data_IF_314745602118
#
_entry.id   IF_314745602118
#
_cell.length_a   1.000
_cell.length_b   1.000
_cell.length_c   1.000
_cell.angle_alpha   90.00
_cell.angle_beta   90.00
_cell.angle_gamma   90.00
#
_symmetry.space_group_name_H-M   'P 1'
#
loop_
_entity.id
_entity.type
_entity.pdbx_description
1 polymer ?
#
# COMPACT_ATOMS: atom_id res chain seq x y z
N UNK A 1 -10.82 -16.82 15.66
CA UNK A 1 -12.02 -17.36 14.49
C UNK A 1 -11.40 -19.01 14.33
N UNK A 2 -11.60 -19.99 14.22
CA UNK A 2 -11.10 -20.90 14.47
C UNK A 2 -10.86 -21.10 12.68
N UNK A 3 -9.99 -22.22 12.56
CA UNK A 3 -9.17 -22.89 10.65
C UNK A 3 -10.56 -22.87 9.84
N UNK A 4 -11.56 -23.44 10.24
CA UNK A 4 -12.62 -24.24 9.59
C UNK A 4 -13.55 -22.77 9.25
N UNK A 5 -13.75 -21.54 9.88
CA UNK A 5 -14.57 -20.37 9.95
C UNK A 5 -13.33 -19.37 8.85
N UNK A 6 -12.02 -19.19 9.08
CA UNK A 6 -11.45 -18.74 8.13
C UNK A 6 -11.27 -18.91 6.99
N UNK A 7 -11.20 -20.67 7.16
CA UNK A 7 -11.64 -21.24 5.66
C UNK A 7 -12.66 -20.34 4.70
N UNK A 8 -14.21 -20.82 5.19
CA UNK A 8 -15.22 -20.57 4.62
C UNK A 8 -14.72 -19.19 4.56
N UNK A 9 -14.51 -18.18 5.22
CA UNK A 9 -14.72 -16.45 4.39
C UNK A 9 -13.69 -16.25 3.72
N UNK A 10 -12.54 -16.97 3.68
CA UNK A 10 -11.80 -16.79 2.18
C UNK A 10 -12.01 -17.22 1.16
N UNK A 11 -12.69 -18.41 1.42
CA UNK A 11 -13.37 -19.07 0.33
C UNK A 11 -14.84 -18.47 -0.38
N UNK A 12 -15.55 -17.71 0.30
CA UNK A 12 -16.50 -16.53 -0.16
C UNK A 12 -15.78 -15.96 -1.11
N UNK A 13 -14.61 -14.86 -0.32
CA UNK A 13 -13.91 -13.76 -1.21
C UNK A 13 -13.44 -14.62 -2.46
N UNK A 14 -12.99 -15.59 -2.30
CA UNK A 14 -12.29 -15.94 -3.42
C UNK A 14 -13.40 -16.13 -4.90
N UNK A 15 -14.24 -16.91 -4.40
CA UNK A 15 -15.38 -16.59 -5.43
C UNK A 15 -15.76 -15.80 -6.13
N UNK A 16 -16.08 -14.14 -5.16
CA UNK A 16 -16.47 -13.36 -5.28
C UNK A 16 -15.53 -12.57 -6.42
N UNK A 17 -14.06 -12.73 -6.60
CA UNK A 17 -13.03 -12.35 -7.28
C UNK A 17 -13.09 -13.13 -8.23
N UNK A 18 -12.64 -14.57 -8.23
CA UNK A 18 -12.18 -15.61 -9.04
C UNK A 18 -13.24 -16.64 -9.86
N UNK A 19 -14.76 -16.35 -9.48
CA UNK A 19 -15.40 -17.61 -10.00
C UNK A 19 -15.69 -17.26 -11.75
N UNK A 20 -15.41 -16.42 -12.30
CA UNK A 20 -15.61 -15.67 -13.69
C UNK A 20 -14.34 -16.65 -14.34
N UNK A 21 -13.39 -16.87 -14.11
CA UNK A 21 -12.42 -17.22 -14.69
C UNK A 21 -11.47 -18.94 -13.95
N UNK A 22 -12.39 -19.47 -12.91
CA UNK A 22 -11.62 -20.96 -12.28
C UNK A 22 -12.86 -21.43 -11.39
N UNK A 23 -12.60 -23.01 -11.99
CA UNK A 23 -13.30 -23.50 -11.04
C UNK A 23 -13.18 -24.06 -9.58
N UNK A 24 -14.89 -24.35 -9.33
CA UNK A 24 -15.17 -24.18 -7.97
C UNK A 24 -14.18 -24.78 -6.98
N UNK A 25 -13.44 -26.34 -7.46
CA UNK A 25 -12.17 -26.96 -6.67
C UNK A 25 -11.52 -26.29 -6.63
N UNK A 26 -10.27 -25.21 -7.89
CA UNK A 26 -9.57 -24.64 -7.71
C UNK A 26 -9.48 -23.45 -6.47
N UNK A 27 -10.97 -22.94 -6.44
CA UNK A 27 -10.78 -21.73 -5.41
C UNK A 27 -10.74 -22.57 -4.29
N UNK A 28 -11.66 -23.85 -3.84
CA UNK A 28 -10.88 -24.60 -3.06
C UNK A 28 -9.43 -24.51 -2.25
N UNK A 29 -8.78 -24.88 -3.56
CA UNK A 29 -7.33 -25.35 -3.22
C UNK A 29 -6.92 -24.22 -2.65
N UNK A 30 -7.05 -23.08 -3.32
CA UNK A 30 -6.44 -22.05 -2.58
C UNK A 30 -6.88 -21.03 -1.97
N UNK A 31 -8.03 -21.44 -1.18
CA UNK A 31 -8.54 -21.19 0.22
C UNK A 31 -7.34 -22.67 1.00
N UNK A 32 -7.28 -23.40 0.60
CA UNK A 32 -6.56 -24.08 1.60
C UNK A 32 -5.25 -24.24 1.66
N UNK A 33 -4.40 -23.44 0.30
CA UNK A 33 -3.04 -23.29 0.68
C UNK A 33 -2.92 -21.41 1.26
N UNK A 34 -3.62 -21.11 1.05
CA UNK A 34 -3.88 -19.97 2.46
C UNK A 34 -4.17 -20.10 3.67
N UNK A 35 -5.26 -21.17 4.20
CA UNK A 35 -5.03 -21.26 5.34
C UNK A 35 -3.55 -22.18 6.02
N UNK A 36 -3.40 -23.02 5.01
CA UNK A 36 -2.15 -24.00 5.46
C UNK A 36 -1.10 -22.77 5.51
N UNK A 37 -1.15 -21.67 4.93
CA UNK A 37 -0.07 -20.42 4.70
C UNK A 37 -0.08 -20.28 6.26
N UNK A 38 -1.16 -19.49 6.78
CA UNK A 38 -1.26 -18.88 8.20
C UNK A 38 -1.24 -20.32 9.20
N UNK A 39 -1.64 -21.35 9.09
CA UNK A 39 -1.20 -22.20 10.23
C UNK A 39 0.61 -22.59 10.22
N UNK A 40 1.22 -22.73 9.35
CA UNK A 40 2.34 -22.73 9.24
C UNK A 40 3.23 -21.82 10.32
N UNK A 41 2.74 -20.65 10.07
CA UNK A 41 3.03 -19.41 10.52
C UNK A 41 2.67 -18.79 12.10
N UNK A 42 1.57 -19.81 12.68
CA UNK A 42 0.89 -19.29 13.90
C UNK A 42 2.15 -20.45 14.77
N UNK A 43 3.07 -21.08 14.71
CA UNK A 43 4.24 -21.79 15.60
C UNK A 43 5.02 -20.75 16.14
N UNK A 44 4.58 -19.31 15.45
CA UNK A 44 5.35 -18.17 16.14
C UNK A 44 4.51 -17.35 17.55
N UNK A 45 4.79 -17.42 18.65
CA UNK A 45 4.46 -17.01 19.19
C UNK A 45 3.90 -15.27 19.31
N UNK A 46 2.68 -14.93 19.57
CA UNK A 46 2.39 -13.56 19.21
C UNK A 46 2.97 -12.56 19.98
N UNK A 47 3.32 -11.71 19.73
CA UNK A 47 3.79 -10.67 19.90
C UNK A 47 2.75 -9.89 21.34
N UNK A 48 3.38 -10.13 22.75
CA UNK A 48 2.34 -9.74 23.79
C UNK A 48 2.11 -8.23 23.65
N UNK A 49 2.55 -7.16 22.65
CA UNK A 49 1.99 -6.26 22.50
C UNK A 49 0.41 -5.80 22.21
N UNK A 50 -0.09 -5.72 22.62
CA UNK A 50 -1.52 -5.29 21.83
C UNK A 50 -1.42 -3.91 21.31
N UNK A 51 -1.57 -3.17 20.09
CA UNK A 51 -1.76 -1.88 19.52
C UNK A 51 -3.47 -1.06 20.25
N UNK A 52 -3.19 -0.53 21.18
CA UNK A 52 -3.89 0.25 21.36
C UNK A 52 -3.88 2.02 20.76
N UNK A 53 -5.33 1.83 19.89
CA UNK A 53 -5.33 3.63 19.66
C UNK A 53 -6.22 4.55 20.41
N UNK A 54 -4.86 5.42 20.52
CA UNK A 54 -5.44 6.79 21.50
C UNK A 54 -5.20 7.96 20.88
N UNK A 55 -5.64 9.32 21.43
CA UNK A 55 -5.21 10.64 20.90
C UNK A 55 -3.07 10.77 20.91
N UNK A 56 -2.92 9.27 22.00
CA UNK A 56 -1.44 9.19 21.87
C UNK A 56 -0.30 8.44 20.58
N UNK A 57 -1.38 8.30 19.96
CA UNK A 57 -0.92 7.57 18.84
C UNK A 57 -0.13 8.73 17.91
N UNK A 58 1.37 8.10 17.84
CA UNK A 58 1.92 9.11 16.78
C UNK A 58 2.69 8.18 15.85
N UNK A 59 2.72 8.62 14.83
CA UNK A 59 3.49 7.47 13.87
C UNK A 59 4.63 8.48 13.04
N UNK A 60 5.80 8.38 13.30
CA UNK A 60 7.30 8.65 12.74
C UNK A 60 7.39 8.15 11.45
N UNK A 61 7.37 9.22 9.72
CA UNK A 61 7.72 8.40 9.04
C UNK A 61 9.29 8.96 8.28
N UNK A 62 9.93 7.35 7.92
CA UNK A 62 11.43 7.61 7.43
C UNK A 62 11.40 6.91 6.34
N UNK A 63 12.91 6.92 6.03
CA UNK A 63 13.38 6.07 4.99
C UNK A 63 14.25 5.40 5.85
N UNK A 64 14.76 4.13 5.58
CA UNK A 64 15.94 3.28 6.54
C UNK A 64 17.35 4.06 6.72
N UNK A 65 17.51 4.89 5.46
CA UNK A 65 18.57 6.10 5.54
C UNK A 65 18.32 7.35 6.15
N UNK A 66 17.40 7.88 6.64
CA UNK A 66 17.50 9.10 7.79
C UNK A 66 18.25 9.25 8.10
N UNK A 67 18.90 8.46 9.12
CA UNK A 67 20.13 8.83 9.53
C UNK A 67 21.06 7.41 8.88
N UNK A 68 22.41 8.10 8.54
CA UNK A 68 23.75 7.28 7.74
C UNK A 68 24.27 6.57 8.57
N UNK A 69 24.55 5.33 7.46
CA UNK A 69 25.26 4.31 8.45
C UNK A 69 26.85 4.89 8.93
N UNK A 70 27.20 4.07 9.73
CA UNK A 70 28.94 4.39 9.84
C UNK A 70 29.66 3.21 9.50
N UNK A 71 30.92 3.02 9.56
CA UNK A 71 31.93 2.34 9.19
C UNK A 71 31.32 0.93 9.86
N UNK A 72 30.90 0.87 10.82
CA UNK A 72 30.84 -0.46 12.16
C UNK A 72 28.96 -1.40 11.94
N UNK A 73 28.36 0.43 11.88
CA UNK A 73 26.53 0.26 11.68
C UNK A 73 25.89 0.16 10.72
N UNK A 74 25.12 -0.19 10.19
CA UNK A 74 24.03 0.02 8.55
C UNK A 74 23.37 1.44 9.40
N UNK A 75 22.19 1.88 8.54
CA UNK A 75 21.66 2.80 8.40
C UNK A 75 20.99 2.65 9.62
N UNK A 76 19.51 1.74 9.62
CA UNK A 76 18.77 1.60 10.30
C UNK A 76 19.20 1.21 11.83
N UNK A 77 20.59 0.75 12.30
CA UNK A 77 21.12 0.64 13.23
C UNK A 77 21.38 1.77 13.57
N UNK A 78 21.68 2.81 13.10
CA UNK A 78 22.09 3.94 13.81
C UNK A 78 20.66 4.88 13.68
N UNK A 79 20.38 5.18 12.78
CA UNK A 79 18.52 5.27 13.01
C UNK A 79 17.48 4.88 14.72
N UNK A 80 17.88 3.44 14.56
CA UNK A 80 17.65 3.43 15.91
C UNK A 80 18.42 3.90 17.91
N UNK A 81 19.65 4.09 17.29
CA UNK A 81 19.68 4.58 18.32
C UNK A 81 19.25 6.11 18.34
N UNK A 82 19.29 7.03 17.03
CA UNK A 82 18.61 8.35 17.30
C UNK A 82 17.56 8.60 17.83
N UNK A 83 16.52 7.33 16.81
CA UNK A 83 15.31 7.52 17.64
C UNK A 83 14.74 7.17 19.08
N UNK A 84 15.79 5.71 19.85
CA UNK A 84 15.63 5.73 21.21
C UNK A 84 16.19 7.01 22.41
N UNK A 85 17.15 7.87 21.12
CA UNK A 85 17.48 8.71 22.39
C UNK A 85 16.76 10.53 22.20
N UNK A 86 16.71 10.36 20.92
CA UNK A 86 15.67 11.52 20.69
C UNK A 86 14.12 11.87 20.49
N UNK A 87 13.85 10.44 19.81
CA UNK A 87 12.33 10.41 19.44
C UNK A 87 11.07 9.76 19.79
N UNK A 88 11.80 8.50 20.91
CA UNK A 88 10.93 7.28 21.23
C UNK A 88 9.75 7.77 22.18
N UNK A 89 9.67 9.16 22.86
CA UNK A 89 8.91 9.66 23.75
C UNK A 89 7.93 10.23 23.49
N UNK A 90 7.86 10.94 22.28
CA UNK A 90 7.38 11.71 21.27
C UNK A 90 6.37 10.54 20.41
N UNK A 91 7.11 9.51 19.48
CA UNK A 91 6.77 8.54 18.66
C UNK A 91 6.29 7.18 19.40
N UNK A 92 5.01 6.59 19.25
CA UNK A 92 5.01 5.33 19.56
C UNK A 92 5.02 4.25 18.27
N UNK A 93 5.31 4.42 17.26
CA UNK A 93 5.34 3.61 15.87
C UNK A 93 5.97 4.29 14.59
N UNK A 94 6.63 3.56 14.21
CA UNK A 94 7.56 3.89 12.73
C UNK A 94 7.31 3.47 11.43
N UNK A 95 7.06 4.33 10.64
CA UNK A 95 6.54 3.66 9.36
C UNK A 95 8.22 3.83 8.55
N UNK A 96 8.98 2.98 7.99
CA UNK A 96 9.58 2.62 7.38
C UNK A 96 9.22 2.56 5.72
N UNK A 97 9.74 3.79 5.21
CA UNK A 97 9.85 3.85 4.19
C UNK A 97 10.29 2.65 2.71
N UNK A 98 9.63 2.00 1.55
CA UNK A 98 10.13 0.81 1.25
C UNK A 98 11.88 0.07 1.53
N UNK A 99 12.33 -0.53 2.24
CA UNK A 99 13.47 -0.66 2.46
C UNK A 99 13.80 -2.31 2.05
N UNK A 100 13.24 -2.44 0.77
CA UNK A 100 13.39 -3.52 -0.11
C UNK A 100 14.63 -3.08 -0.99
N UNK A 101 15.49 -4.03 -1.15
CA UNK A 101 16.63 -4.00 -2.61
C UNK A 101 15.18 -2.98 -3.67
N UNK A 102 15.44 -2.20 -4.33
CA UNK A 102 14.97 -1.58 -4.99
C UNK A 102 15.80 -0.95 -6.65
N UNK A 103 15.20 -0.81 -7.67
CA UNK A 103 15.85 -0.14 -9.00
C UNK A 103 15.48 1.13 -8.81
N UNK A 104 14.71 1.88 -8.37
CA UNK A 104 14.14 3.26 -8.45
C UNK A 104 12.76 3.70 -8.09
N UNK A 105 12.64 5.26 -7.95
CA UNK A 105 11.48 5.18 -7.24
C UNK A 105 11.57 5.31 -5.65
N UNK A 106 12.56 5.46 -5.09
CA UNK A 106 13.15 5.81 -3.68
C UNK A 106 12.53 4.58 -3.04
N UNK A 107 13.04 3.34 -3.20
CA UNK A 107 12.16 2.06 -2.77
C UNK A 107 11.16 1.12 -3.69
N UNK A 108 10.41 2.33 -4.16
CA UNK A 108 9.03 1.61 -4.44
C UNK A 108 8.84 0.88 -5.81
N UNK A 109 9.84 0.78 -6.56
CA UNK A 109 10.02 -0.24 -7.52
C UNK A 109 11.15 -1.53 -6.78
N UNK A 110 10.17 -2.14 -6.81
CA UNK A 110 10.71 -3.26 -5.39
C UNK A 110 11.24 -4.45 -6.35
N UNK A 111 12.66 -4.90 -6.01
CA UNK A 111 13.03 -6.17 -6.78
C UNK A 111 12.86 -7.07 -5.69
N UNK A 112 13.00 -7.19 -5.05
CA UNK A 112 13.00 -8.46 -3.65
C UNK A 112 12.30 -8.22 -2.53
N UNK A 113 10.59 -8.63 -2.70
CA UNK A 113 9.79 -8.46 -1.25
C UNK A 113 10.27 -8.98 0.01
N UNK A 114 11.44 -9.93 -0.26
CA UNK A 114 11.85 -10.56 1.02
C UNK A 114 13.18 -10.79 1.67
N UNK A 115 13.57 -9.29 0.94
CA UNK A 115 14.61 -9.11 1.43
C UNK A 115 14.94 -7.94 2.03
N UNK A 116 15.91 -7.19 2.72
CA UNK A 116 15.93 -5.98 3.03
C UNK A 116 17.37 -5.12 2.01
N UNK A 117 17.46 -4.13 1.91
CA UNK A 117 18.32 -3.56 1.22
C UNK A 117 19.64 -4.01 1.76
N UNK A 118 20.97 -4.49 1.06
CA UNK A 118 21.80 -4.75 2.65
C UNK A 118 22.73 -3.38 2.36
N UNK A 119 22.43 -2.26 2.19
CA UNK A 119 23.42 -0.67 2.52
C UNK A 119 22.68 -0.42 3.70
N UNK A 120 20.88 -0.61 3.88
CA UNK A 120 19.99 -0.15 5.00
C UNK A 120 20.51 -0.90 6.48
N UNK A 121 20.38 -2.42 5.96
CA UNK A 121 20.84 -3.32 7.42
C UNK A 121 20.04 -4.67 7.05
N UNK A 122 19.50 -5.19 8.02
CA UNK A 122 18.84 -7.00 7.94
C UNK A 122 17.80 -7.26 8.86
N UNK A 123 16.86 -7.77 8.58
CA UNK A 123 15.31 -8.44 9.02
C UNK A 123 15.88 -8.16 10.63
N UNK A 124 16.99 -8.80 10.91
CA UNK A 124 16.88 -8.28 12.63
C UNK A 124 17.07 -6.79 13.46
N UNK A 125 17.74 -5.77 12.19
CA UNK A 125 17.70 -4.96 13.12
C UNK A 125 15.81 -3.68 12.86
N UNK A 126 15.00 -4.44 11.82
CA UNK A 126 13.76 -3.88 11.95
C UNK A 126 13.39 -4.72 13.15
N UNK A 127 13.49 -6.06 13.21
CA UNK A 127 12.88 -6.80 14.74
C UNK A 127 13.60 -6.39 16.13
N UNK A 128 14.76 -5.62 15.41
CA UNK A 128 15.18 -5.24 16.89
C UNK A 128 14.25 -3.41 17.52
N UNK A 129 13.90 -3.08 16.23
CA UNK A 129 13.32 -1.92 16.54
C UNK A 129 12.21 -2.04 16.94
N UNK A 130 11.16 -3.05 16.60
CA UNK A 130 10.02 -3.58 17.15
C UNK A 130 9.73 -3.87 18.15
N UNK A 131 10.80 -3.92 18.83
CA UNK A 131 10.62 -4.26 20.46
C UNK A 131 10.21 -3.05 21.54
N UNK A 132 10.41 -1.93 20.63
CA UNK A 132 9.98 -0.76 21.23
C UNK A 132 9.35 -0.08 20.60
N UNK A 133 9.06 -0.13 19.62
CA UNK A 133 7.55 0.56 18.86
C UNK A 133 6.87 -0.35 17.57
N UNK A 134 5.77 0.56 17.17
CA UNK A 134 5.16 -0.56 16.71
C UNK A 134 5.44 0.09 14.93
N UNK A 135 5.97 -1.28 14.28
CA UNK A 135 6.66 -0.63 13.20
C UNK A 135 5.50 -1.13 11.55
N UNK A 136 5.28 0.22 11.04
CA UNK A 136 4.80 -0.03 10.07
C UNK A 136 5.81 0.03 8.59
N UNK A 137 5.02 -0.98 7.67
CA UNK A 137 5.79 -1.27 6.44
C UNK A 137 5.43 -1.19 4.90
N UNK A 138 5.72 -0.61 4.02
CA UNK A 138 5.19 -0.73 2.75
C UNK A 138 5.19 -1.79 2.28
N UNK A 139 3.66 -2.22 1.70
CA UNK A 139 3.52 -3.67 0.98
C UNK A 139 3.26 -2.90 -0.79
N UNK A 140 4.20 -2.75 -1.19
CA UNK A 140 4.24 -2.41 -2.84
C UNK A 140 4.00 -3.57 -3.72
N UNK A 141 2.53 -3.46 -3.49
CA UNK A 141 1.30 -4.42 -3.84
C UNK A 141 0.92 -4.52 -5.19
N UNK A 142 0.92 -3.07 -5.74
CA UNK A 142 0.49 -3.19 -7.53
C UNK A 142 1.42 -3.71 -8.09
N UNK A 143 2.60 -3.22 -8.00
CA UNK A 143 3.97 -3.18 -9.34
C UNK A 143 4.70 -3.84 -8.97
N UNK A 144 5.81 -4.29 -9.38
CA UNK A 144 7.37 -5.08 -8.76
C UNK A 144 7.89 -4.07 -10.35
N UNK A 145 9.28 -4.22 -9.81
CA UNK A 145 10.82 -3.85 -10.65
C UNK A 145 10.44 -4.29 -12.16
N UNK A 146 11.28 -3.86 -12.90
CA UNK A 146 11.30 -4.56 -14.72
C UNK A 146 12.87 -4.98 -14.19
N UNK A 147 13.85 -4.82 -13.11
CA UNK A 147 14.66 -5.68 -12.89
C UNK A 147 15.07 -6.51 -12.17
N UNK A 148 13.56 -6.83 -11.38
CA UNK A 148 13.89 -7.88 -10.04
C UNK A 148 13.39 -9.30 -10.99
N UNK A 149 13.68 -10.80 -10.12
CA UNK A 149 13.48 -11.29 -10.29
C UNK A 149 12.99 -12.09 -10.85
N UNK A 150 11.23 -11.51 -10.18
CA UNK A 150 10.08 -12.17 -11.05
C UNK A 150 9.99 -11.54 -12.56
N UNK A 151 10.05 -10.55 -12.67
CA UNK A 151 10.16 -9.98 -13.94
C UNK A 151 11.35 -10.78 -14.96
N UNK A 152 12.38 -10.65 -14.98
CA UNK A 152 13.10 -11.74 -15.30
C UNK A 152 12.46 -13.10 -15.27
N UNK A 153 12.15 -13.61 -14.85
CA UNK A 153 11.66 -15.05 -14.84
C UNK A 153 10.39 -15.20 -15.49
N UNK A 154 9.27 -13.81 -15.42
CA UNK A 154 8.15 -13.72 -16.22
C UNK A 154 8.68 -13.48 -18.00
N UNK A 155 9.58 -13.16 -18.63
CA UNK A 155 10.32 -13.02 -20.08
C UNK A 155 10.61 -14.49 -20.28
N UNK A 156 10.98 -15.11 -19.19
CA UNK A 156 11.65 -16.74 -19.17
C UNK A 156 9.97 -17.74 -19.57
N UNK A 157 9.38 -17.28 -18.85
CA UNK A 157 8.42 -18.01 -18.52
C UNK A 157 8.37 -19.61 -17.34
N UNK A 158 9.45 -18.83 -16.05
CA UNK A 158 9.79 -19.64 -14.68
C UNK A 158 9.18 -18.99 -14.45
N UNK A 159 8.80 -19.90 -13.15
CA UNK A 159 8.29 -19.91 -11.96
C UNK A 159 9.48 -19.15 -10.45
N UNK A 160 9.20 -18.15 -9.73
CA UNK A 160 8.23 -17.51 -9.40
C UNK A 160 8.34 -16.45 -10.81
N UNK A 161 7.20 -15.74 -10.65
CA UNK A 161 7.29 -14.63 -11.82
C UNK A 161 6.43 -14.62 -13.32
N UNK A 162 6.08 -16.45 -13.81
CA UNK A 162 5.25 -16.62 -14.73
C UNK A 162 4.30 -16.03 -14.32
N UNK A 163 3.35 -15.18 -15.37
CA UNK A 163 2.19 -15.21 -15.29
C UNK A 163 1.83 -13.80 -14.27
N UNK A 164 2.98 -13.23 -13.37
CA UNK A 164 2.56 -12.34 -12.66
C UNK A 164 2.63 -11.10 -12.84
N UNK A 165 2.67 -10.55 -14.14
CA UNK A 165 2.62 -9.39 -14.68
C UNK A 165 1.31 -8.96 -15.51
N UNK A 166 0.68 -8.03 -15.33
CA UNK A 166 -0.37 -7.82 -16.25
C UNK A 166 -0.13 -7.07 -17.86
N UNK A 167 -0.61 -8.09 -18.38
CA UNK A 167 -0.55 -7.37 -20.32
C UNK A 167 -1.63 -7.89 -20.82
N UNK A 168 -1.90 -6.74 -21.71
CA UNK A 168 -3.10 -6.79 -22.79
C UNK A 168 -2.54 -7.23 -24.23
N UNK A 169 -3.66 -7.46 -24.37
CA UNK A 169 -3.87 -6.83 -26.22
C UNK A 169 -4.09 -6.01 -26.60
N UNK A 170 -3.90 -5.83 -27.93
CA UNK A 170 -4.35 -4.51 -28.69
C UNK A 170 -6.06 -4.26 -28.43
N UNK A 171 -6.79 -5.05 -28.63
CA UNK A 171 -8.14 -5.09 -28.26
C UNK A 171 -8.60 -4.61 -26.68
N UNK A 172 -7.64 -4.20 -25.92
CA UNK A 172 -8.20 -3.78 -24.74
C UNK A 172 -8.42 -2.60 -24.63
N UNK A 173 -9.35 -2.01 -24.45
CA UNK A 173 -10.41 -0.99 -24.30
C UNK A 173 -9.46 -0.07 -22.81
N UNK A 174 -8.65 0.92 -23.02
CA UNK A 174 -8.01 1.72 -22.22
C UNK A 174 -8.40 3.14 -22.36
N UNK A 175 -9.72 3.60 -22.87
CA UNK A 175 -9.78 4.79 -22.75
C UNK A 175 -10.66 5.50 -21.77
N UNK A 176 -10.90 4.66 -20.85
CA UNK A 176 -11.70 5.78 -19.84
C UNK A 176 -10.81 5.19 -18.70
N UNK A 177 -9.05 4.67 -18.42
CA UNK A 177 -8.53 4.21 -17.47
C UNK A 177 -8.18 5.71 -16.82
N UNK A 178 -7.92 5.41 -15.61
CA UNK A 178 -7.53 6.68 -14.71
C UNK A 178 -5.98 6.77 -14.60
N UNK A 179 -5.69 7.51 -14.78
CA UNK A 179 -3.94 7.79 -15.17
C UNK A 179 -3.26 8.60 -13.97
N UNK A 180 -2.19 8.19 -13.11
CA UNK A 180 -1.33 9.02 -12.24
C UNK A 180 -0.66 9.94 -12.90
N UNK A 181 0.20 9.55 -13.52
CA UNK A 181 1.44 9.99 -14.39
C UNK A 181 1.04 9.92 -15.78
N UNK A 182 2.03 11.05 -16.16
CA UNK A 182 1.64 10.91 -17.78
C UNK A 182 2.48 10.34 -19.01
N UNK A 183 3.32 9.67 -18.25
CA UNK A 183 4.31 8.31 -19.61
C UNK A 183 3.53 7.69 -20.05
N UNK A 184 3.12 6.85 -20.64
CA UNK A 184 2.84 5.73 -21.90
C UNK A 184 2.68 4.60 -20.80
N UNK A 185 1.35 4.48 -20.71
CA UNK A 185 0.77 3.15 -20.06
C UNK A 185 1.19 2.05 -20.36
N UNK A 186 1.05 1.68 -21.71
CA UNK A 186 1.45 0.19 -22.52
C UNK A 186 2.23 0.25 -23.07
N UNK A 187 3.78 -0.66 -22.62
CA UNK A 187 4.91 -0.87 -23.52
C UNK A 187 5.04 -2.24 -24.34
N UNK A 188 5.13 -2.02 -25.37
CA UNK A 188 5.19 -3.03 -26.06
C UNK A 188 6.12 -3.83 -25.74
N UNK A 189 5.96 -5.28 -25.86
CA UNK A 189 7.49 -6.46 -25.95
C UNK A 189 6.79 -7.10 -26.52
N UNK A 190 7.92 -8.28 -27.18
CA UNK A 190 7.66 -9.62 -27.36
C UNK A 190 8.41 -10.58 -26.68
N UNK A 191 7.24 -11.40 -26.18
CA UNK A 191 7.26 -12.32 -25.45
C UNK A 191 7.17 -13.62 -26.01
N UNK A 192 8.01 -14.78 -26.22
CA UNK A 192 7.93 -15.74 -27.04
C UNK A 192 7.28 -15.57 -28.34
N UNK A 193 8.18 -14.60 -29.32
CA UNK A 193 7.53 -14.38 -30.89
C UNK A 193 6.27 -13.41 -30.64
N UNK A 194 5.33 -13.69 -29.79
CA UNK A 194 4.35 -12.87 -29.18
C UNK A 194 4.04 -11.62 -28.76
N UNK A 195 3.75 -10.27 -29.62
CA UNK A 195 3.38 -9.31 -28.75
C UNK A 195 2.69 -9.22 -27.66
N UNK A 196 3.05 -8.24 -26.97
CA UNK A 196 2.25 -8.34 -25.91
C UNK A 196 2.45 -6.30 -25.39
N UNK A 197 1.56 -6.22 -24.36
CA UNK A 197 1.58 -4.72 -24.27
C UNK A 197 1.58 -4.75 -22.61
N UNK A 198 2.77 -4.54 -21.87
CA UNK A 198 2.87 -4.60 -20.44
C UNK A 198 2.16 -3.44 -20.07
N UNK A 199 1.68 -3.65 -18.63
CA UNK A 199 1.01 -2.20 -18.49
C UNK A 199 1.57 -1.73 -17.44
N UNK A 200 2.01 -0.29 -16.86
CA UNK A 200 2.70 0.52 -16.37
C UNK A 200 1.30 1.77 -15.69
N UNK A 201 1.20 1.61 -14.68
CA UNK A 201 0.38 2.78 -14.04
C UNK A 201 1.44 3.95 -13.37
N UNK A 202 2.52 3.50 -13.10
CA UNK A 202 3.59 4.82 -12.46
C UNK A 202 4.84 4.87 -12.72
N UNK A 203 5.63 4.12 -13.34
CA UNK A 203 6.90 4.04 -14.25
C UNK A 203 6.82 3.28 -14.88
N UNK A 204 8.39 3.63 -15.74
CA UNK A 204 8.78 2.93 -16.95
C UNK A 204 9.19 1.26 -15.92
N UNK A 205 9.91 1.70 -15.03
CA UNK A 205 10.33 0.49 -14.06
C UNK A 205 9.29 -0.21 -13.22
N UNK A 206 8.17 -0.09 -13.00
CA UNK A 206 7.43 -0.40 -12.43
C UNK A 206 6.08 -0.95 -13.32
N UNK A 207 5.87 -2.41 -13.59
CA UNK A 207 5.36 -2.86 -14.22
C UNK A 207 4.54 -3.69 -13.20
N UNK A 208 3.21 -3.72 -13.52
CA UNK A 208 1.82 -3.64 -12.60
C UNK A 208 1.25 -5.44 -12.51
N UNK A 209 1.28 -5.87 -11.76
CA UNK A 209 1.09 -7.35 -11.09
C UNK A 209 -0.28 -7.99 -11.65
N UNK A 210 -0.35 -8.78 -12.31
CA UNK A 210 -1.73 -9.59 -12.61
C UNK A 210 -2.45 -9.97 -11.12
N UNK A 211 -3.33 -9.55 -10.78
CA UNK A 211 -4.18 -10.25 -9.63
C UNK A 211 -5.05 -10.84 -10.07
N UNK A 212 -5.77 -10.99 -11.74
CA UNK A 212 -6.40 -12.33 -12.26
C UNK A 212 -6.01 -13.57 -11.99
N UNK A 213 -4.27 -13.63 -11.35
CA UNK A 213 -4.07 -14.68 -11.21
C UNK A 213 -3.84 -14.65 -9.94
N UNK A 214 -4.49 -15.87 -9.26
CA UNK A 214 -4.42 -15.97 -7.55
C UNK A 214 -3.41 -16.05 -6.81
N UNK A 215 -2.45 -16.94 -7.98
CA UNK A 215 -0.81 -16.81 -6.99
C UNK A 215 0.08 -15.70 -6.85
N UNK A 216 -0.59 -14.96 -7.43
CA UNK A 216 0.17 -13.21 -7.33
C UNK A 216 -0.72 -12.89 -5.85
N UNK A 217 -1.92 -13.18 -4.99
CA UNK A 217 -2.35 -13.09 -4.52
C UNK A 217 -1.71 -13.98 -3.07
N UNK A 218 -1.68 -14.88 -3.26
CA UNK A 218 -0.64 -15.91 -2.28
C UNK A 218 0.23 -15.53 -1.93
N UNK A 219 1.24 -15.12 -3.28
CA UNK A 219 2.74 -14.28 -3.17
C UNK A 219 2.47 -13.49 -2.53
N UNK A 220 1.43 -12.36 -2.12
CA UNK A 220 1.28 -11.52 -0.87
C UNK A 220 1.39 -11.73 0.20
N UNK A 221 0.28 -12.83 0.51
CA UNK A 221 -0.34 -12.90 1.72
C UNK A 221 1.46 -13.66 2.25
N UNK A 222 2.01 -14.26 1.27
CA UNK A 222 3.16 -15.12 2.05
C UNK A 222 4.49 -13.74 2.26
N UNK A 223 4.02 -12.47 1.71
CA UNK A 223 5.08 -11.43 2.22
C UNK A 223 4.36 -10.25 3.43
N UNK A 224 3.46 -10.60 3.47
CA UNK A 224 2.36 -10.18 4.93
C UNK A 224 2.94 -11.04 5.72
N UNK A 225 3.03 -12.80 5.76
CA UNK A 225 2.85 -13.52 6.43
C UNK A 225 4.67 -13.11 7.17
N UNK A 226 5.72 -12.91 6.24
CA UNK A 226 7.52 -12.68 5.99
C UNK A 226 7.38 -11.54 7.01
N UNK A 227 6.43 -10.21 6.87
CA UNK A 227 6.68 -9.18 7.41
C UNK A 227 5.93 -9.38 8.89
N UNK A 228 5.36 -9.94 9.55
CA UNK A 228 4.74 -9.83 10.65
C UNK A 228 5.51 -11.20 11.31
N UNK A 229 6.33 -12.16 10.86
CA UNK A 229 7.44 -12.40 11.33
C UNK A 229 8.65 -11.89 11.90
N UNK A 230 9.04 -10.79 11.06
CA UNK A 230 10.14 -9.72 11.36
C UNK A 230 9.44 -8.63 12.35
N UNK A 231 8.56 -8.46 12.96
CA UNK A 231 7.85 -7.37 13.99
C UNK A 231 7.18 -6.28 13.17
N UNK A 232 6.88 -6.30 11.95
CA UNK A 232 6.12 -5.34 11.16
C UNK A 232 4.45 -5.65 12.07
N UNK A 233 3.50 -4.23 12.01
CA UNK A 233 2.67 -4.36 12.91
C UNK A 233 1.17 -3.50 11.99
N UNK A 234 2.09 -3.00 11.13
CA UNK A 234 1.20 -2.23 10.18
C UNK A 234 1.55 -2.60 8.58
N UNK A 235 0.53 -2.56 8.03
CA UNK A 235 1.04 -2.73 6.93
C UNK A 235 0.22 -1.82 5.67
N UNK A 236 1.05 -1.02 5.28
CA UNK A 236 0.78 0.33 4.30
C UNK A 236 0.42 -0.40 2.76
N UNK A 237 -0.86 -0.51 2.31
CA UNK A 237 -1.30 -1.24 1.00
C UNK A 237 -0.78 -0.02 -0.21
N UNK A 238 0.46 -0.03 -0.21
CA UNK A 238 1.16 1.07 -1.39
C UNK A 238 0.12 0.75 -3.63
N UNK A 239 -0.46 2.25 -3.58
CA UNK A 239 -1.66 2.40 -4.42
C UNK A 239 -2.29 1.28 -4.74
N UNK A 240 -2.98 0.69 -3.84
CA UNK A 240 -3.78 -0.48 -3.34
C UNK A 240 -5.24 -0.55 -4.76
N UNK A 241 -5.89 0.53 -4.80
CA UNK A 241 -6.69 0.96 -5.83
C UNK A 241 -6.31 0.77 -7.27
N UNK A 242 -5.30 0.56 -7.43
CA UNK A 242 -5.13 0.12 -9.15
C UNK A 242 -4.88 -0.79 -9.28
N UNK A 243 -5.16 -2.53 -8.24
CA UNK A 243 -4.84 -3.24 -8.23
C UNK A 243 -5.72 -4.29 -8.91
N UNK A 244 -6.83 -4.27 -9.37
CA UNK A 244 -7.68 -5.01 -10.90
C UNK A 244 -7.81 -4.22 -11.75
N UNK A 245 -7.48 -5.01 -12.91
CA UNK A 245 -7.93 -4.28 -13.96
C UNK A 245 -8.83 -5.24 -14.94
N UNK A 246 -10.01 -4.35 -15.47
CA UNK A 246 -10.89 -4.38 -16.88
C UNK A 246 -10.91 -3.74 -18.10
N UNK A 247 -11.22 -4.21 -18.90
CA UNK A 247 -11.34 -3.80 -20.31
C UNK A 247 -12.70 -2.63 -20.40
N UNK A 248 -12.72 -1.61 -20.58
CA UNK A 248 -13.82 -0.61 -20.88
C UNK A 248 -13.75 0.11 -19.25
N UNK A 249 -13.40 -0.51 -18.02
CA UNK A 249 -13.07 0.11 -16.83
C UNK A 249 -12.50 1.78 -16.69
N UNK A 250 -12.41 2.21 -15.31
CA UNK A 250 -11.75 3.40 -14.98
C UNK A 250 -10.38 2.34 -14.57
N UNK A 251 -10.35 1.29 -14.24
CA UNK A 251 -8.92 0.19 -13.63
C UNK A 251 -8.73 1.25 -12.33
N UNK A 252 -9.81 1.62 -11.97
CA UNK A 252 -9.46 1.73 -10.16
C UNK A 252 -10.51 1.99 -9.66
N UNK A 253 -10.50 1.58 -8.04
CA UNK A 253 -11.29 0.99 -7.02
C UNK A 253 -12.91 0.32 -7.37
N UNK A 254 -12.17 -1.10 -8.24
CA UNK A 254 -13.02 -1.58 -8.58
C UNK A 254 -13.29 -2.73 -7.54
N UNK A 255 -14.49 -3.61 -7.50
CA UNK A 255 -15.26 -4.38 -6.57
C UNK A 255 -14.05 -5.75 -5.93
N UNK A 256 -13.11 -5.97 -6.79
CA UNK A 256 -12.29 -7.35 -6.72
C UNK A 256 -11.15 -6.73 -5.56
N UNK A 257 -10.50 -5.20 -5.98
CA UNK A 257 -9.78 -5.12 -5.31
C UNK A 257 -10.07 -4.75 -3.61
N UNK A 258 -11.98 -4.43 -3.19
CA UNK A 258 -12.05 -4.74 -1.97
C UNK A 258 -12.33 -5.75 -1.58
N UNK A 259 -12.75 -6.67 -2.53
CA UNK A 259 -12.40 -8.13 -1.80
C UNK A 259 -11.32 -8.64 -1.46
N UNK A 260 -10.11 -8.66 -2.06
CA UNK A 260 -8.48 -8.67 -1.99
C UNK A 260 -8.55 -8.10 -0.53
N UNK A 261 -8.58 -7.13 -0.29
CA UNK A 261 -8.34 -6.49 0.89
C UNK A 261 -8.94 -6.98 2.05
N UNK A 262 -10.26 -7.54 2.20
CA UNK A 262 -11.03 -8.30 2.69
C UNK A 262 -10.40 -9.83 3.42
N UNK A 263 -10.13 -10.14 2.18
CA UNK A 263 -9.21 -11.54 2.45
C UNK A 263 -7.43 -11.46 2.85
N UNK A 264 -7.48 -10.34 3.07
CA UNK A 264 -5.77 -9.84 3.23
C UNK A 264 -6.29 -9.29 4.98
N UNK A 265 -7.57 -8.50 5.14
CA UNK A 265 -7.81 -8.27 6.61
C UNK A 265 -7.82 -9.66 7.14
N UNK A 266 -8.53 -10.88 6.67
CA UNK A 266 -8.48 -11.91 7.52
C UNK A 266 -7.60 -12.56 8.15
N UNK A 267 -6.30 -12.69 7.08
CA UNK A 267 -5.45 -13.17 7.09
C UNK A 267 -4.36 -12.63 7.85
N UNK A 268 -4.61 -11.07 7.95
CA UNK A 268 -3.51 -10.19 9.12
C UNK A 268 -3.84 -10.33 10.43
N UNK A 269 -5.61 -10.30 10.61
CA UNK A 269 -6.59 -10.66 11.92
C UNK A 269 -6.23 -12.27 12.47
N UNK A 270 -5.70 -13.35 11.66
CA UNK A 270 -5.68 -14.71 12.05
C UNK A 270 -3.92 -14.78 12.57
N UNK A 271 -3.25 -14.05 12.16
CA UNK A 271 -1.62 -14.14 12.18
C UNK A 271 -1.24 -13.18 13.80
N UNK A 272 -1.81 -11.85 13.50
CA UNK A 272 -1.79 -10.83 14.70
C UNK A 272 -3.47 -10.12 14.90
N UNK A 273 -3.78 -10.33 15.95
CA UNK A 273 -5.42 -9.51 16.57
C UNK A 273 -5.08 -8.14 16.44
N UNK A 274 -4.07 -8.00 16.85
CA UNK A 274 -3.31 -6.15 16.59
C UNK A 274 -2.72 -5.78 15.17
N UNK A 275 -2.69 -6.54 14.26
CA UNK A 275 -2.53 -5.79 12.87
C UNK A 275 -2.94 -5.10 12.43
N UNK A 276 -2.66 -4.33 11.79
CA UNK A 276 -3.58 -2.84 11.04
C UNK A 276 -3.06 -2.91 9.39
N UNK A 277 -4.04 -2.49 8.68
CA UNK A 277 -4.07 -2.35 7.11
C UNK A 277 -3.91 -1.33 6.83
N UNK A 278 -3.49 -0.55 6.28
CA UNK A 278 -4.00 1.10 6.18
C UNK A 278 -3.42 0.94 4.44
N UNK A 279 -4.46 1.87 4.10
CA UNK A 279 -4.79 1.78 2.25
C UNK A 279 -4.35 3.15 2.06
N UNK A 280 -3.54 2.87 0.91
CA UNK A 280 -2.96 4.73 0.49
C UNK A 280 -3.83 4.27 -1.04
N UNK A 281 -4.74 5.68 -0.72
CA UNK A 281 -5.58 5.72 -2.12
C UNK A 281 -6.15 7.06 -1.74
N UNK A 282 -4.59 7.88 -2.79
CA UNK A 282 -5.13 9.49 -3.36
C UNK A 282 -6.32 9.50 -4.22
N UNK A 283 -7.46 9.69 -3.96
CA UNK A 283 -8.67 9.78 -5.02
C UNK A 283 -9.50 10.52 -3.98
N UNK A 284 -10.96 10.99 -4.77
CA UNK A 284 -11.36 11.71 -3.87
C UNK A 284 -12.36 11.09 -2.24
N UNK A 285 -12.86 12.04 -1.90
CA UNK A 285 -12.91 11.56 -0.19
C UNK A 285 -13.85 9.74 -0.27
N UNK A 286 -15.27 10.76 -0.76
CA UNK A 286 -16.12 9.13 -0.89
C UNK A 286 -15.64 7.94 -1.42
N UNK A 287 -14.76 8.21 -2.49
CA UNK A 287 -14.06 6.70 -2.75
C UNK A 287 -12.70 6.43 -2.02
N UNK A 288 -12.56 7.20 -1.27
CA UNK A 288 -11.15 6.86 -0.25
C UNK A 288 -11.80 6.37 1.09
N UNK A 289 -13.31 6.92 1.48
CA UNK A 289 -13.67 6.23 2.62
C UNK A 289 -14.43 5.15 2.88
N UNK A 290 -14.51 4.93 1.37
CA UNK A 290 -15.13 3.37 0.55
C UNK A 290 -14.24 2.07 1.25
N UNK A 291 -12.66 2.39 1.37
CA UNK A 291 -11.95 1.62 1.85
C UNK A 291 -12.27 0.46 3.21
N UNK A 292 -13.18 1.56 3.81
CA UNK A 292 -13.74 0.74 5.13
C UNK A 292 -14.26 -0.39 5.45
N UNK A 293 -15.30 -0.69 3.50
CA UNK A 293 -16.11 -1.26 3.67
C UNK A 293 -17.12 -1.11 4.50
N UNK A 294 -17.91 -2.42 5.00
CA UNK A 294 -18.52 -2.41 6.41
C UNK A 294 -17.47 -2.76 7.64
N UNK A 295 -16.26 -2.01 8.01
CA UNK A 295 -15.18 -2.13 8.89
C UNK A 295 -14.49 -3.81 8.90
N UNK A 296 -14.62 -4.19 7.78
CA UNK A 296 -14.38 -5.78 7.42
C UNK A 296 -13.02 -5.57 6.18
N UNK A 297 -12.47 -4.09 5.54
CA UNK A 297 -11.30 -3.46 5.17
C UNK A 297 -10.35 -3.17 5.98
N UNK A 298 -10.02 -2.00 5.11
CA UNK A 298 -8.78 -1.15 5.72
C UNK A 298 -8.94 -0.86 7.39
N UNK A 299 -8.14 -1.41 8.12
CA UNK A 299 -8.55 -0.52 9.78
C UNK A 299 -8.43 1.07 9.67
N UNK A 300 -6.98 1.25 8.88
CA UNK A 300 -7.02 3.06 8.79
C UNK A 300 -6.95 3.27 7.27
N UNK A 301 -7.57 4.33 7.26
CA UNK A 301 -7.58 5.17 5.82
C UNK A 301 -6.84 6.44 6.06
N UNK A 302 -5.63 7.01 4.89
CA UNK A 302 -5.44 8.15 4.89
C UNK A 302 -5.71 9.16 4.75
N UNK A 303 -5.99 10.05 5.72
CA UNK A 303 -7.23 11.54 5.19
C UNK A 303 -6.22 12.34 4.53
N UNK A 304 -6.19 12.16 3.20
CA UNK A 304 -5.76 12.74 2.56
C UNK A 304 -6.33 14.56 2.08
N UNK A 305 -7.48 14.52 2.33
CA UNK A 305 -8.12 15.78 2.28
C UNK A 305 -7.96 16.86 3.66
N UNK A 306 -7.44 16.17 4.60
CA UNK A 306 -6.55 17.59 5.57
C UNK A 306 -5.64 17.91 5.31
N UNK A 307 -4.56 17.21 4.37
CA UNK A 307 -3.79 18.56 3.93
C UNK A 307 -3.46 20.05 3.29
N UNK A 308 -4.34 19.70 2.24
CA UNK A 308 -4.60 20.65 1.31
C UNK A 308 -5.75 21.41 2.15
N UNK A 309 -6.67 20.70 2.63
CA UNK A 309 -7.71 21.96 3.32
C UNK A 309 -6.64 22.85 4.37
N UNK A 310 -5.52 22.25 5.44
CA UNK A 310 -5.01 22.40 6.07
C UNK A 310 -4.28 23.92 5.49
N UNK A 311 -3.44 23.12 4.57
CA UNK A 311 -3.03 24.61 4.02
C UNK A 311 -3.82 25.67 3.49
N UNK A 312 -5.01 25.55 2.82
CA UNK A 312 -5.99 26.50 2.46
C UNK A 312 -6.26 27.78 3.84
N UNK A 313 -6.91 26.61 4.79
CA UNK A 313 -6.89 27.26 6.38
C UNK A 313 -6.11 28.69 6.66
N UNK A 314 -4.58 28.12 6.54
CA UNK A 314 -3.18 28.30 7.04
C UNK A 314 -3.36 29.89 6.26
N UNK A 315 -2.92 29.82 4.69
CA UNK A 315 -2.32 30.46 4.11
C UNK A 315 -4.21 31.53 3.81
N UNK A 316 -5.54 31.61 4.41
CA UNK A 316 -6.35 32.07 4.16
C UNK A 316 -6.86 32.65 5.11
N UNK A 317 -6.39 32.39 6.31
CA UNK A 317 -7.03 32.56 7.79
C UNK A 317 -8.00 32.46 7.86
N UNK A 318 -8.83 31.35 6.79
CA UNK A 318 -10.14 30.91 6.87
C UNK A 318 -10.24 29.07 7.22
N UNK A 319 -10.72 29.08 8.73
CA UNK A 319 -11.32 27.74 8.72
C UNK A 319 -12.55 27.63 8.13
N UNK A 320 -13.49 28.09 7.63
CA UNK A 320 -15.04 27.63 7.08
C UNK A 320 -14.85 26.13 6.42
N UNK A 321 -13.84 26.00 5.65
CA UNK A 321 -13.89 25.31 4.80
C UNK A 321 -13.43 23.63 5.35
N UNK A 322 -12.25 23.54 6.17
CA UNK A 322 -12.19 22.66 7.04
C UNK A 322 -12.72 22.26 8.13
N UNK A 323 -13.27 23.07 8.74
CA UNK A 323 -14.88 23.06 10.06
C UNK A 323 -15.86 22.43 9.29
N UNK A 324 -16.34 22.54 8.09
CA UNK A 324 -17.15 22.35 7.59
C UNK A 324 -17.17 20.58 6.68
N UNK A 325 -15.71 20.86 6.38
CA UNK A 325 -16.04 19.17 5.96
C UNK A 325 -15.69 18.23 7.40
N UNK A 326 -14.65 18.46 8.38
CA UNK A 326 -14.71 18.18 9.26
C UNK A 326 -15.84 17.09 10.21
N UNK A 327 -16.74 18.30 10.19
CA UNK A 327 -18.07 18.01 10.56
C UNK A 327 -18.68 16.93 9.80
N UNK A 328 -18.57 16.54 8.85
CA UNK A 328 -19.42 16.00 7.84
C UNK A 328 -18.87 14.54 7.46
N UNK A 329 -17.24 14.33 8.25
CA UNK A 329 -16.89 12.48 8.03
C UNK A 329 -17.60 12.03 9.27
N UNK A 330 -17.37 10.76 7.92
CA UNK A 330 -18.06 9.49 9.16
C UNK A 330 -17.23 9.28 10.50
N UNK A 331 -17.92 8.52 11.65
CA UNK A 331 -17.16 8.39 12.84
C UNK A 331 -16.97 7.03 12.67
N UNK A 332 -15.38 6.95 13.37
CA UNK A 332 -14.81 5.82 13.44
C UNK A 332 -15.74 4.78 14.45
N UNK A 333 -15.94 3.66 14.29
CA UNK A 333 -16.31 2.65 14.68
C UNK A 333 -14.85 1.84 15.47
N UNK A 334 -15.04 1.20 16.76
CA UNK A 334 -13.84 0.19 17.29
C UNK A 334 -13.08 -0.37 16.22
N UNK A 335 -11.31 0.07 16.42
CA UNK A 335 -10.36 -0.53 15.25
C UNK A 335 -10.50 -0.14 14.33
N UNK A 336 -11.00 1.34 13.88
CA UNK A 336 -10.68 2.06 12.93
C UNK A 336 -10.50 3.30 12.93
N UNK A 337 -9.58 3.79 11.39
CA UNK A 337 -9.17 5.39 12.39
C UNK A 337 -8.96 5.86 10.68
N UNK A 338 -8.88 6.94 10.87
CA UNK A 338 -8.08 8.22 9.92
C UNK A 338 -6.55 8.06 10.09
N UNK A 339 -6.08 7.92 9.32
CA UNK A 339 -4.35 8.51 9.57
C UNK A 339 -4.49 9.42 9.10
N UNK A 340 -4.55 10.75 10.04
CA UNK A 340 -3.89 12.35 9.70
C UNK A 340 -2.55 12.25 9.99
N UNK A 341 -2.33 13.02 8.56
CA UNK A 341 -1.11 13.72 7.93
C UNK A 341 -1.06 15.37 7.83
N UNK A 342 -0.11 15.79 7.78
CA UNK A 342 0.24 17.41 7.03
C UNK A 342 1.08 17.37 6.18
N UNK A 343 1.91 16.62 5.74
CA UNK A 343 3.26 16.15 4.91
C UNK A 343 3.10 14.87 4.87
N UNK A 344 3.92 14.29 3.45
CA UNK A 344 4.40 13.10 3.72
C UNK A 344 5.83 13.11 2.25
N UNK A 345 6.23 12.44 2.12
CA UNK A 345 7.36 12.21 1.06
C UNK A 345 6.77 12.11 -0.26
N UNK A 346 5.40 11.83 -0.85
CA UNK A 346 4.78 12.70 -1.86
C UNK A 346 4.09 13.62 -2.04
N UNK A 347 4.47 14.50 -1.05
CA UNK A 347 3.66 15.68 -1.02
C UNK A 347 2.27 16.02 -0.90
N UNK A 348 1.55 17.18 -1.08
CA UNK A 348 0.36 17.08 -1.16
C UNK A 348 -0.36 16.76 -2.35
N UNK A 349 -1.33 16.12 -2.48
CA UNK A 349 -2.21 16.13 -3.34
C UNK A 349 -3.36 16.70 -3.74
N UNK A 350 -4.08 17.36 -5.04
CA UNK A 350 -5.20 18.09 -4.79
C UNK A 350 -6.46 17.42 -5.00
N UNK A 351 -6.54 16.06 -5.58
CA UNK A 351 -7.40 15.19 -5.99
C UNK A 351 -8.13 14.93 -4.43
N UNK A 352 -8.08 14.91 -3.27
CA UNK A 352 -9.04 14.63 -2.55
C UNK A 352 -9.91 15.85 -2.54
N UNK A 353 -9.39 17.02 -2.61
CA UNK A 353 -10.60 18.35 -2.29
C UNK A 353 -11.32 18.56 -3.56
N UNK A 354 -11.48 17.52 -4.26
CA UNK A 354 -12.48 17.54 -5.62
C UNK A 354 -13.44 18.05 -4.77
N UNK A 355 -14.65 19.23 -5.66
CA UNK A 355 -15.50 19.28 -4.82
C UNK A 355 -16.03 19.53 -2.99
N UNK A 356 -14.51 19.87 -2.34
CA UNK A 356 -14.71 20.08 -1.16
C UNK A 356 -13.71 22.00 -1.71
N UNK A 357 -13.27 22.41 -2.33
CA UNK A 357 -12.36 23.27 -3.08
C UNK A 357 -12.87 23.97 -4.13
N UNK A 358 -13.30 25.08 -4.44
CA UNK A 358 -13.74 25.35 -5.87
C UNK A 358 -12.51 25.64 -7.04
N UNK A 359 -12.48 25.72 -8.03
CA UNK A 359 -11.36 25.88 -8.80
C UNK A 359 -10.38 27.33 -8.13
N UNK A 360 -11.20 28.34 -7.88
CA UNK A 360 -11.21 29.70 -7.66
C UNK A 360 -9.91 29.11 -6.67
N UNK A 361 -10.78 29.00 -5.35
CA UNK A 361 -9.62 28.37 -4.23
C UNK A 361 -8.19 28.07 -4.41
N UNK A 362 -8.59 26.80 -5.66
CA UNK A 362 -7.56 25.91 -5.69
C UNK A 362 -6.47 27.33 -6.53
N UNK A 363 -6.60 27.84 -6.96
CA UNK A 363 -5.75 28.85 -8.30
C UNK A 363 -5.32 29.77 -7.50
N UNK A 364 -6.24 30.25 -6.52
CA UNK A 364 -5.45 31.65 -5.46
C UNK A 364 -4.51 30.53 -4.81
N UNK A 365 -4.95 29.49 -4.02
CA UNK A 365 -4.12 28.62 -3.00
C UNK A 365 -2.42 28.61 -3.65
N UNK A 366 -2.58 28.13 -5.42
CA UNK A 366 -1.86 27.83 -6.09
C UNK A 366 -0.38 28.69 -6.21
N UNK A 367 -1.16 30.21 -6.53
CA UNK A 367 -0.57 31.81 -6.54
C UNK A 367 0.07 31.97 -5.29
N UNK A 368 -0.41 31.68 -4.45
CA UNK A 368 0.20 32.21 -3.27
C UNK A 368 1.61 31.51 -2.58
N UNK A 369 1.25 29.91 -2.91
CA UNK A 369 2.13 28.84 -2.78
C UNK A 369 3.81 29.34 -3.95
N UNK A 370 3.31 29.40 -5.42
CA UNK A 370 4.43 29.74 -6.18
C UNK A 370 5.18 30.92 -5.65
N UNK A 371 4.57 31.80 -5.06
CA UNK A 371 5.10 33.36 -4.55
C UNK A 371 6.36 32.92 -3.46
N UNK A 372 5.71 31.83 -2.15
CA UNK A 372 6.73 31.63 -1.58
C UNK A 372 7.22 29.94 -1.70
N UNK A 373 7.87 30.13 -3.14
CA UNK A 373 8.72 29.05 -3.74
C UNK A 373 8.34 27.76 -3.77
N UNK A 374 6.85 27.43 -3.86
CA UNK A 374 6.27 26.17 -3.53
C UNK A 374 6.32 25.68 -5.56
N UNK A 375 6.61 24.09 -5.47
CA UNK A 375 6.62 23.52 -6.86
C UNK A 375 5.20 22.76 -6.93
N UNK A 376 4.96 22.67 -8.27
CA UNK A 376 3.92 22.19 -8.38
C UNK A 376 4.43 20.92 -10.08
N UNK A 377 3.31 20.07 -9.65
CA UNK A 377 3.12 18.89 -10.74
C UNK A 377 1.82 18.88 -11.42
N UNK A 378 1.92 19.12 -12.36
CA UNK A 378 0.17 19.16 -12.53
C UNK A 378 -0.04 17.59 -13.93
N UNK A 379 -1.18 16.92 -13.94
CA UNK A 379 -1.25 15.32 -14.16
C UNK A 379 -3.24 15.54 -15.09
N UNK A 380 -2.35 15.69 -15.96
CA UNK A 380 -3.73 15.72 -16.78
C UNK A 380 -4.63 14.31 -16.97
#
# INVERSE_FOLDING_TARGET
MNSSEIRNQISIKLRKIYKPFYKKKELVDLSDEIVKSISRSNKIKNSKKSFNLSEKTSLLICYGDSVLGTKTNKSITELKKFYNKYLYKCFNSVHFLPFYPSSSDSGFAVKDHYKIDPRLGKWGDIKSFSKNSFIMADVVINHSSSRGLWFKNYLRNISPGKNYFFTVSQKFNSKNVVRPREHRLLKKVSIFGKNRYLWRTFSNDQIDLNFKNPKVLIRFIKIIINLINHGVNIFRLDAIAYLWKESGTKCINLKQTHEIIKILRIVCNSLNKSAIIVTETNLPESENISYFGNYDEANWIYNFSLPPLLVHSLLFEDSRKITSWSKKLPQNKLGNSYLNFIASHDGIGMRPVEGLLNKDAINKMFKRLKKNGGEFSFRK
#
